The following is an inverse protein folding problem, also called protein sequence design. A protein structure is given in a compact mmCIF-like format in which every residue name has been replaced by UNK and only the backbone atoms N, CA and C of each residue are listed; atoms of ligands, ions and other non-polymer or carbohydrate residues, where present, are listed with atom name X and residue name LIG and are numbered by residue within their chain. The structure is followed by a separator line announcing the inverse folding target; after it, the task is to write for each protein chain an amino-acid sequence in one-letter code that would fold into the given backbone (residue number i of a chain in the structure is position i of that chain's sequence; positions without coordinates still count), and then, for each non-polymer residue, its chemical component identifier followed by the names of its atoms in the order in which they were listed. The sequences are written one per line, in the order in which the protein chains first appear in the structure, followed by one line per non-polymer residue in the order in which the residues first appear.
data_IF_585453667081
#
_entry.id   IF_585453667081
#
_cell.length_a   1.000
_cell.length_b   1.000
_cell.length_c   1.000
_cell.angle_alpha   90.00
_cell.angle_beta   90.00
_cell.angle_gamma   90.00
#
_symmetry.space_group_name_H-M   'P 1'
#
loop_
_entity.id
_entity.type
_entity.pdbx_description
1 polymer ?
#
# COMPACT_ATOMS: atom_id res chain seq x y z
N UNK A 1 11.47 -7.27 -13.44
CA UNK A 1 11.64 -6.33 -12.28
C UNK A 1 11.33 -7.00 -11.11
N UNK A 2 12.33 -6.66 -10.08
CA UNK A 2 12.18 -7.99 -8.94
C UNK A 2 12.48 -6.81 -7.47
N UNK A 3 12.80 -5.48 -7.90
CA UNK A 3 13.58 -4.67 -6.95
C UNK A 3 12.36 -3.13 -7.04
N UNK A 4 12.17 -2.76 -6.29
CA UNK A 4 11.59 -1.07 -6.37
C UNK A 4 13.25 -0.68 -6.74
N UNK A 5 12.61 0.93 -7.27
CA UNK A 5 14.20 1.68 -7.62
C UNK A 5 13.44 2.99 -7.68
N UNK A 6 13.60 4.03 -6.94
CA UNK A 6 13.35 5.59 -6.84
C UNK A 6 14.00 6.52 -7.95
N UNK A 7 14.27 5.64 -8.70
CA UNK A 7 14.64 6.53 -10.40
C UNK A 7 14.03 7.45 -10.60
N UNK A 8 14.74 8.41 -10.27
CA UNK A 8 14.51 10.06 -10.94
C UNK A 8 13.30 10.81 -9.29
N UNK A 9 13.21 9.78 -8.10
CA UNK A 9 13.36 10.63 -7.32
C UNK A 9 14.31 11.08 -6.30
N UNK A 10 14.57 11.78 -5.29
CA UNK A 10 15.77 12.72 -4.29
C UNK A 10 15.06 12.64 -3.05
N UNK A 11 15.42 11.77 -1.76
CA UNK A 11 15.17 12.14 -0.97
C UNK A 11 15.53 13.58 -0.25
N UNK A 12 14.69 14.40 0.15
CA UNK A 12 14.76 16.03 0.95
C UNK A 12 15.02 15.63 2.76
N UNK A 13 15.58 16.63 3.43
CA UNK A 13 15.36 16.40 4.80
C UNK A 13 14.23 16.04 4.78
N UNK A 14 14.34 15.95 6.40
CA UNK A 14 12.87 15.41 6.93
C UNK A 14 12.39 15.97 7.45
N UNK A 15 10.82 16.22 7.74
CA UNK A 15 10.46 16.72 8.87
C UNK A 15 9.83 15.83 9.84
N UNK A 16 9.87 16.59 11.07
CA UNK A 16 9.68 15.51 12.55
C UNK A 16 8.52 16.28 13.36
N UNK A 17 7.54 15.57 13.68
CA UNK A 17 6.58 16.02 14.55
C UNK A 17 6.09 15.08 15.56
N UNK A 18 6.73 14.66 16.88
CA UNK A 18 6.60 13.69 17.88
C UNK A 18 7.48 12.49 17.39
N UNK A 19 6.78 11.48 17.02
CA UNK A 19 7.35 9.89 16.73
C UNK A 19 7.41 10.19 14.85
N UNK A 20 6.38 10.83 14.43
CA UNK A 20 6.43 11.08 12.95
C UNK A 20 7.32 11.83 12.05
N UNK A 21 8.13 10.91 11.25
CA UNK A 21 8.74 11.45 10.23
C UNK A 21 8.35 11.73 8.65
N UNK A 22 7.93 12.77 8.22
CA UNK A 22 7.85 12.57 7.02
C UNK A 22 9.24 12.57 6.24
N UNK A 23 9.63 12.47 5.34
CA UNK A 23 10.67 12.23 4.27
C UNK A 23 10.30 12.83 2.99
N UNK A 24 10.53 14.14 2.43
CA UNK A 24 9.57 14.37 0.99
C UNK A 24 10.63 13.88 0.27
N UNK A 25 9.94 12.96 -0.84
CA UNK A 25 10.14 13.00 -2.32
C UNK A 25 9.95 13.92 -3.55
N UNK A 26 11.60 14.65 -4.63
CA UNK A 26 10.90 15.46 -5.37
C UNK A 26 11.50 14.77 -6.74
N UNK A 27 11.31 15.53 -7.33
CA UNK A 27 11.47 15.17 -9.15
C UNK A 27 12.00 16.70 -9.51
N UNK A 28 12.93 16.47 -10.36
CA UNK A 28 13.47 17.51 -10.82
C UNK A 28 12.54 17.72 -12.46
N UNK A 29 11.66 16.82 -12.93
CA UNK A 29 10.77 16.91 -13.86
C UNK A 29 9.72 16.33 -13.68
N UNK A 30 8.70 16.53 -13.57
CA UNK A 30 7.20 15.64 -13.15
C UNK A 30 7.21 14.37 -14.53
N UNK A 31 6.39 13.25 -14.20
CA UNK A 31 6.50 12.27 -15.05
C UNK A 31 5.05 13.20 -16.20
N UNK A 32 5.34 13.07 -17.04
CA UNK A 32 4.50 13.95 -18.15
C UNK A 32 3.63 12.45 -18.72
N UNK A 33 2.18 13.21 -19.55
CA UNK A 33 1.16 11.70 -19.70
C UNK A 33 1.17 11.33 -19.01
N UNK A 34 0.62 11.43 -17.58
CA UNK A 34 -0.23 10.46 -16.35
C UNK A 34 -0.68 11.67 -15.23
N UNK A 35 -1.62 11.64 -15.47
CA UNK A 35 -1.99 12.26 -14.00
C UNK A 35 -2.78 11.52 -12.93
N UNK A 36 -2.79 11.85 -11.49
CA UNK A 36 -3.58 11.17 -10.57
C UNK A 36 -4.43 11.64 -9.71
N UNK A 37 -5.62 11.49 -9.66
CA UNK A 37 -7.01 12.23 -9.14
C UNK A 37 -7.08 11.43 -8.32
N UNK A 38 -8.33 12.45 -6.67
CA UNK A 38 -8.78 11.72 -5.89
C UNK A 38 -10.43 11.35 -6.46
N UNK A 39 -11.21 10.01 -6.54
CA UNK A 39 -12.23 9.69 -5.92
C UNK A 39 -12.91 9.14 -5.36
N UNK A 40 -13.76 10.74 -4.34
CA UNK A 40 -13.79 10.33 -3.00
C UNK A 40 -15.49 9.79 -3.22
N UNK A 41 -15.62 8.39 -2.41
CA UNK A 41 -17.32 7.86 -1.99
C UNK A 41 -17.86 8.66 -0.62
N UNK A 42 -18.35 9.93 -1.12
CA UNK A 42 -18.99 10.40 0.34
C UNK A 42 -20.24 9.46 0.71
N UNK A 43 -20.36 9.35 1.71
CA UNK A 43 -21.42 8.66 2.09
C UNK A 43 -21.34 7.31 1.98
N UNK A 44 -20.29 6.54 1.96
CA UNK A 44 -20.60 5.14 1.70
C UNK A 44 -19.75 4.16 3.89
N UNK A 45 -20.69 3.65 4.42
CA UNK A 45 -20.43 2.78 5.62
C UNK A 45 -19.46 1.74 4.96
N UNK A 46 -19.79 1.31 3.50
CA UNK A 46 -18.79 0.08 3.00
C UNK A 46 -19.05 0.09 1.98
N UNK A 47 -17.66 -0.13 1.01
CA UNK A 47 -17.65 -1.20 -0.71
C UNK A 47 -17.81 -2.69 -0.62
N UNK A 48 -18.30 -2.86 -1.39
CA UNK A 48 -18.19 -4.03 -1.95
C UNK A 48 -17.93 -3.93 -3.11
N UNK A 49 -16.35 -5.18 -2.71
CA UNK A 49 -15.84 -5.56 -4.21
C UNK A 49 -14.75 -6.44 -4.79
N UNK A 50 -15.42 -6.85 -6.26
CA UNK A 50 -15.93 -7.50 -6.98
C UNK A 50 -14.32 -8.25 -7.16
N UNK A 51 -13.65 -9.86 -6.80
CA UNK A 51 -12.47 -10.26 -6.67
C UNK A 51 -12.13 -11.54 -7.80
N UNK A 52 -13.64 -11.82 -7.77
CA UNK A 52 -13.39 -13.12 -9.22
C UNK A 52 -14.61 -13.32 -8.92
N UNK A 53 -15.02 -14.39 -10.05
CA UNK A 53 -16.50 -14.89 -10.14
C UNK A 53 -17.19 -14.98 -8.91
N UNK A 54 -17.99 -14.35 -8.08
CA UNK A 54 -18.72 -15.10 -6.91
C UNK A 54 -17.41 -14.68 -5.50
N UNK A 55 -16.53 -14.43 -5.95
CA UNK A 55 -15.41 -13.74 -4.81
C UNK A 55 -16.16 -12.31 -4.69
N UNK A 56 -16.04 -11.93 -2.96
CA UNK A 56 -16.35 -10.43 -3.23
C UNK A 56 -15.50 -10.38 -1.94
N UNK A 57 -15.46 -9.19 -1.24
CA UNK A 57 -14.69 -8.71 0.04
C UNK A 57 -15.54 -7.38 -0.01
N UNK A 58 -15.73 -7.10 1.29
CA UNK A 58 -16.46 -5.73 1.51
C UNK A 58 -15.48 -4.71 3.01
N UNK A 59 -15.34 -4.11 2.66
CA UNK A 59 -14.23 -2.69 3.22
C UNK A 59 -14.65 -1.21 3.49
N UNK A 60 -14.14 -0.95 4.00
CA UNK A 60 -14.76 0.75 4.20
C UNK A 60 -13.63 1.35 2.98
N UNK A 61 -13.82 2.01 2.43
CA UNK A 61 -13.23 2.68 0.69
C UNK A 61 -13.43 4.03 1.18
N UNK A 62 -12.34 4.94 1.61
CA UNK A 62 -12.56 6.21 1.70
C UNK A 62 -12.71 6.91 0.49
N UNK A 63 -11.82 6.53 -0.58
CA UNK A 63 -11.51 6.88 -1.84
C UNK A 63 -11.05 5.89 -2.78
N UNK A 64 -10.89 6.40 -4.23
CA UNK A 64 -10.19 5.64 -5.46
C UNK A 64 -9.04 6.72 -5.91
N UNK A 65 -8.18 6.52 -6.56
CA UNK A 65 -6.97 6.81 -7.67
C UNK A 65 -7.87 6.58 -8.97
N UNK A 66 -7.71 7.69 -9.99
CA UNK A 66 -8.35 7.86 -10.83
C UNK A 66 -6.87 8.38 -11.64
N UNK A 67 -6.10 7.26 -12.82
CA UNK A 67 -5.36 7.68 -13.11
C UNK A 67 -5.83 7.99 -14.90
N UNK A 68 -5.23 9.53 -15.25
CA UNK A 68 -5.68 9.54 -16.70
C UNK A 68 -4.28 10.25 -17.71
N UNK A 69 -4.33 8.63 -18.54
CA UNK A 69 -3.32 9.03 -19.96
C UNK A 69 -3.57 9.39 -20.70
N UNK A 70 -4.41 10.43 -20.80
CA UNK A 70 -4.58 10.87 -22.41
C UNK A 70 -3.97 11.82 -23.05
N UNK A 71 -2.84 11.70 -22.51
CA UNK A 71 -1.48 13.20 -22.98
C UNK A 71 -1.94 14.39 -23.05
N UNK A 72 -3.04 14.78 -22.13
CA UNK A 72 -3.80 16.28 -22.59
C UNK A 72 -3.05 17.22 -21.09
N UNK A 73 -1.57 17.12 -20.78
CA UNK A 73 -1.03 18.00 -20.00
C UNK A 73 -1.79 19.28 -19.95
N UNK A 74 -1.94 19.37 -18.78
CA UNK A 74 -2.72 21.08 -17.86
C UNK A 74 -3.89 20.84 -18.08
N UNK A 75 -4.82 20.36 -19.07
CA UNK A 75 -5.68 20.99 -19.48
C UNK A 75 -7.45 19.90 -18.55
N UNK A 76 -7.14 19.12 -17.66
CA UNK A 76 -7.75 18.18 -17.18
C UNK A 76 -7.68 17.72 -15.95
N UNK A 77 -7.66 19.21 -15.35
CA UNK A 77 -8.46 18.99 -13.73
C UNK A 77 -9.90 19.14 -13.83
N UNK A 78 -10.07 17.75 -13.68
CA UNK A 78 -11.39 17.56 -12.58
C UNK A 78 -11.48 17.66 -11.82
N UNK A 79 -11.52 18.82 -11.26
CA UNK A 79 -12.19 19.67 -9.80
C UNK A 79 -13.41 18.48 -9.70
N UNK A 80 -13.38 18.87 -8.39
CA UNK A 80 -14.69 17.46 -7.72
C UNK A 80 -15.76 17.80 -8.26
N UNK A 81 -16.82 16.89 -7.99
CA UNK A 81 -18.26 16.97 -8.32
C UNK A 81 -18.58 16.40 -9.56
N UNK A 82 -19.07 15.32 -10.39
CA UNK A 82 -20.35 15.10 -10.76
C UNK A 82 -21.76 15.21 -9.85
N UNK A 83 -22.36 16.39 -10.01
CA UNK A 83 -23.39 16.20 -8.61
C UNK A 83 -24.15 15.30 -9.46
N UNK A 84 -24.82 14.42 -8.95
CA UNK A 84 -26.24 13.75 -8.81
C UNK A 84 -27.36 14.27 -9.49
N UNK A 85 -28.16 14.10 -9.98
CA UNK A 85 -28.97 15.01 -10.41
C UNK A 85 -30.26 14.69 -9.13
N UNK A 86 -30.64 15.96 -8.56
CA UNK A 86 -31.55 15.48 -7.61
C UNK A 86 -32.66 14.88 -7.50
N UNK A 87 -33.22 13.92 -6.28
CA UNK A 87 -34.17 13.16 -5.98
C UNK A 87 -34.74 13.98 -4.88
N UNK A 88 -35.91 14.71 -4.56
CA UNK A 88 -36.55 15.49 -3.46
C UNK A 88 -36.63 14.92 -2.08
N UNK A 89 -36.83 15.75 -1.38
CA UNK A 89 -37.31 15.74 0.04
C UNK A 89 -38.47 15.61 0.19
N UNK A 90 -38.40 14.14 1.24
CA UNK A 90 -39.62 13.68 1.58
C UNK A 90 -39.94 12.11 2.56
N UNK A 91 -39.86 12.42 3.82
CA UNK A 91 -39.95 10.70 4.72
C UNK A 91 -39.18 10.44 5.18
N UNK A 92 -38.54 10.43 6.40
CA UNK A 92 -37.45 9.39 7.23
C UNK A 92 -38.75 7.68 7.29
N UNK A 93 -37.90 6.78 6.87
CA UNK A 93 -38.52 5.46 7.30
C UNK A 93 -37.20 5.03 8.21
N UNK A 94 -37.75 3.99 8.85
CA UNK A 94 -36.94 3.39 10.17
C UNK A 94 -35.57 2.70 10.01
N UNK A 95 -34.68 2.96 10.65
CA UNK A 95 -33.21 2.66 10.47
C UNK A 95 -33.09 1.23 10.25
N UNK A 96 -33.55 0.60 8.95
CA UNK A 96 -32.80 -0.93 8.64
C UNK A 96 -31.85 -0.07 7.89
N UNK A 97 -30.46 -1.24 8.37
CA UNK A 97 -29.14 -0.84 7.35
C UNK A 97 -29.46 -1.35 6.28
N UNK A 98 -29.55 -0.79 5.68
CA UNK A 98 -29.88 -1.03 3.88
C UNK A 98 -27.82 -0.91 3.37
N UNK A 99 -27.48 -1.84 3.63
CA UNK A 99 -26.18 -1.81 3.11
C UNK A 99 -25.92 -0.73 1.93
N UNK A 100 -25.36 0.36 1.30
CA UNK A 100 -25.70 0.79 0.49
C UNK A 100 -25.01 0.29 -0.73
N UNK A 101 -25.39 0.20 -1.65
CA UNK A 101 -25.49 -0.21 -3.35
C UNK A 101 -24.18 -0.04 -3.91
N UNK A 102 -22.97 0.74 -3.09
CA UNK A 102 -21.60 0.88 -4.19
C UNK A 102 -21.16 -0.33 -4.51
N UNK A 103 -21.38 -1.04 -5.29
CA UNK A 103 -20.69 -2.27 -6.14
C UNK A 103 -19.61 -1.64 -6.98
N UNK A 104 -18.13 -1.77 -6.25
CA UNK A 104 -17.00 -1.46 -6.68
C UNK A 104 -16.70 -2.86 -7.21
N UNK A 105 -17.51 -3.18 -8.57
CA UNK A 105 -17.47 -4.27 -9.65
C UNK A 105 -15.86 -4.69 -9.76
N UNK A 106 -15.14 -4.32 -9.67
CA UNK A 106 -13.76 -4.35 -9.78
C UNK A 106 -12.59 -3.62 -8.80
N UNK A 107 -11.63 -3.60 -8.40
CA UNK A 107 -10.63 -3.13 -7.69
C UNK A 107 -10.02 -2.20 -8.53
N UNK A 108 -9.70 -2.84 -10.10
CA UNK A 108 -9.57 -1.50 -11.35
C UNK A 108 -9.98 -1.91 -12.04
N UNK A 109 -10.85 -0.34 -12.91
CA UNK A 109 -11.91 -0.33 -13.80
C UNK A 109 -11.76 0.34 -14.69
N UNK A 110 -11.56 0.50 -15.79
CA UNK A 110 -11.37 1.27 -16.75
C UNK A 110 -12.98 2.62 -17.19
N UNK A 111 -12.61 3.65 -16.80
CA UNK A 111 -13.56 4.67 -17.44
C UNK A 111 -13.67 4.97 -18.70
N UNK A 112 -14.49 5.55 -19.10
CA UNK A 112 -14.65 6.22 -20.77
C UNK A 112 -12.99 7.28 -20.48
N UNK A 113 -12.76 7.17 -21.98
CA UNK A 113 -11.22 7.82 -22.34
C UNK A 113 -10.12 6.60 -21.92
N UNK A 114 -9.10 7.36 -21.67
CA UNK A 114 -7.82 6.97 -21.39
C UNK A 114 -7.48 6.88 -19.73
N UNK A 115 -8.48 6.51 -18.83
CA UNK A 115 -8.72 6.51 -17.52
C UNK A 115 -8.83 5.58 -16.61
N UNK A 116 -8.08 5.30 -15.65
CA UNK A 116 -8.57 3.93 -14.91
C UNK A 116 -8.76 4.22 -13.78
N UNK A 117 -9.74 4.10 -13.18
CA UNK A 117 -10.45 3.87 -11.53
C UNK A 117 -8.94 2.37 -10.55
N UNK A 118 -8.65 2.91 -9.99
CA UNK A 118 -8.34 2.10 -8.65
C UNK A 118 -8.20 2.36 -7.11
N UNK A 119 -8.85 1.36 -6.31
CA UNK A 119 -8.66 1.85 -5.11
C UNK A 119 -7.03 1.65 -4.38
N UNK A 120 -6.17 2.59 -3.78
CA UNK A 120 -5.40 2.33 -3.12
C UNK A 120 -5.27 1.30 -1.88
N UNK A 121 -4.60 0.56 -2.02
CA UNK A 121 -4.20 -0.54 -0.88
C UNK A 121 -5.27 -1.00 -0.31
N UNK A 122 -6.73 -0.58 -0.32
CA UNK A 122 -7.61 -1.01 0.27
C UNK A 122 -8.31 -2.40 0.04
N UNK A 123 -7.18 -3.37 -0.51
CA UNK A 123 -7.45 -4.83 0.16
C UNK A 123 -6.92 -5.09 1.36
N UNK A 124 -7.73 -5.61 2.31
CA UNK A 124 -7.19 -6.16 3.31
C UNK A 124 -6.27 -6.84 2.36
N UNK A 125 -5.28 -8.01 3.92
CA UNK A 125 -4.00 -8.37 3.40
C UNK A 125 -4.40 -9.56 3.20
N UNK A 126 -5.61 -10.30 3.18
CA UNK A 126 -6.49 -11.49 2.78
C UNK A 126 -6.71 -11.12 1.49
N UNK A 127 -7.45 -10.58 0.81
CA UNK A 127 -7.42 -10.58 -0.43
C UNK A 127 -6.50 -10.08 -1.06
N UNK A 128 -5.48 -9.01 -0.94
CA UNK A 128 -4.19 -8.97 -1.48
C UNK A 128 -3.70 -10.60 -1.93
N UNK A 129 -3.29 -11.38 -0.71
CA UNK A 129 -2.66 -12.91 -0.82
C UNK A 129 -3.85 -13.69 -2.40
N UNK A 130 -5.01 -13.58 -1.66
CA UNK A 130 -5.59 -14.33 -2.44
C UNK A 130 -5.93 -14.22 -3.62
N UNK A 131 -5.38 -12.85 -4.03
CA UNK A 131 -5.07 -12.64 -5.67
C UNK A 131 -3.80 -13.47 -6.39
N UNK A 132 -2.39 -13.64 -5.15
CA UNK A 132 -1.47 -13.91 -5.85
C UNK A 132 -1.03 -15.14 -5.48
N UNK A 133 -1.76 -16.09 -4.70
CA UNK A 133 -1.44 -17.00 -3.94
C UNK A 133 -2.54 -18.07 -4.72
N UNK A 134 -3.37 -17.97 -5.08
CA UNK A 134 -4.55 -18.37 -5.41
C UNK A 134 -4.95 -19.37 -4.50
N UNK A 135 -5.99 -20.57 -4.88
CA UNK A 135 -5.73 -22.06 -4.02
C UNK A 135 -4.96 -23.13 -5.41
N UNK A 136 -5.61 -24.14 -4.31
CA UNK A 136 -5.36 -25.48 -5.28
C UNK A 136 -5.01 -25.40 -6.40
N UNK A 137 -4.49 -25.80 -7.68
CA UNK A 137 -4.97 -25.47 -8.99
C UNK A 137 -5.60 -27.70 -9.08
N UNK A 138 -6.09 -28.28 -8.25
CA UNK A 138 -6.36 -29.56 -8.52
C UNK A 138 -6.61 -29.96 -6.99
N UNK A 139 -7.93 -30.47 -7.02
CA UNK A 139 -9.04 -31.10 -5.61
C UNK A 139 -8.07 -31.96 -5.40
N UNK A 140 -7.34 -31.49 -4.22
CA UNK A 140 -6.93 -32.54 -3.28
C UNK A 140 -7.81 -32.97 -2.37
N UNK A 141 -7.51 -33.69 -1.92
CA UNK A 141 -8.16 -34.76 -0.66
C UNK A 141 -8.01 -34.07 0.38
N UNK A 142 -7.56 -33.16 1.15
CA UNK A 142 -7.33 -32.48 2.47
C UNK A 142 -7.81 -30.86 2.45
N UNK A 143 -8.32 -30.47 1.11
CA UNK A 143 -9.23 -29.51 0.86
C UNK A 143 -10.59 -29.00 0.65
N UNK A 144 -11.53 -28.44 1.13
CA UNK A 144 -12.93 -28.06 1.39
C UNK A 144 -13.51 -27.83 -0.16
N UNK A 145 -14.24 -28.42 -0.44
CA UNK A 145 -15.23 -27.88 -1.58
C UNK A 145 -15.51 -26.66 -1.77
N UNK A 146 -15.85 -26.10 -0.41
CA UNK A 146 -16.34 -24.63 -0.29
C UNK A 146 -14.91 -23.50 -0.49
N UNK A 147 -14.06 -24.08 0.10
CA UNK A 147 -12.28 -23.26 -0.56
C UNK A 147 -11.87 -23.25 -1.73
N UNK A 148 -12.04 -24.27 -2.28
CA UNK A 148 -11.79 -24.41 -3.89
C UNK A 148 -12.79 -23.60 -4.67
N UNK A 149 -14.16 -23.57 -4.60
CA UNK A 149 -15.18 -22.61 -4.97
C UNK A 149 -14.59 -21.03 -4.24
N UNK A 150 -14.77 -20.82 -3.37
CA UNK A 150 -14.97 -19.69 -2.79
C UNK A 150 -13.49 -18.91 -2.05
N UNK A 151 -12.50 -19.31 -2.30
CA UNK A 151 -11.02 -19.08 -1.92
C UNK A 151 -10.60 -19.15 -0.15
N UNK A 152 -9.92 -18.60 -0.02
CA UNK A 152 -9.46 -17.91 1.23
C UNK A 152 -10.74 -17.16 1.63
N UNK A 153 -10.61 -17.66 2.74
CA UNK A 153 -12.71 -17.04 3.86
C UNK A 153 -11.61 -15.72 4.38
N UNK A 154 -12.62 -14.37 4.12
CA UNK A 154 -12.09 -13.84 4.90
C UNK A 154 -12.08 -13.58 6.29
N UNK A 155 -10.90 -13.04 6.73
CA UNK A 155 -11.06 -12.40 8.72
C UNK A 155 -10.70 -11.35 8.72
N UNK A 156 -11.01 -10.66 9.99
CA UNK A 156 -10.89 -9.15 10.40
C UNK A 156 -9.46 -8.86 10.33
N UNK A 157 -8.85 -8.13 10.07
CA UNK A 157 -7.62 -8.16 9.86
C UNK A 157 -7.32 -6.01 10.66
N UNK A 158 -6.61 -6.16 11.81
CA UNK A 158 -6.32 -5.32 12.22
C UNK A 158 -5.68 -3.79 11.63
N UNK A 159 -6.32 -3.19 10.84
CA UNK A 159 -5.59 -2.42 9.81
C UNK A 159 -6.20 -0.94 10.28
N UNK A 160 -4.91 0.30 10.78
CA UNK A 160 -5.42 1.34 11.44
C UNK A 160 -5.48 2.38 10.91
N UNK A 161 -6.72 3.44 10.27
CA UNK A 161 -6.48 4.48 9.33
C UNK A 161 -5.49 5.75 9.70
N UNK A 162 -4.89 6.56 9.24
CA UNK A 162 -3.98 7.65 9.62
C UNK A 162 -4.11 8.30 10.47
N UNK A 163 -5.71 8.63 10.56
CA UNK A 163 -6.38 9.72 11.57
C UNK A 163 -6.04 9.11 12.84
N UNK A 164 -6.13 7.87 12.78
CA UNK A 164 -6.12 7.13 14.33
C UNK A 164 -3.97 7.04 14.54
N UNK A 165 -3.57 7.42 13.71
CA UNK A 165 -2.40 7.73 13.98
C UNK A 165 -1.87 8.60 14.49
N UNK A 166 -1.44 8.37 15.52
CA UNK A 166 -0.58 9.59 16.38
C UNK A 166 0.00 10.72 16.03
N UNK A 167 0.05 11.86 15.93
CA UNK A 167 0.58 12.82 15.56
C UNK A 167 0.46 13.25 13.80
N UNK A 168 -0.20 12.14 12.82
CA UNK A 168 0.26 12.03 11.76
C UNK A 168 -0.38 13.22 10.85
N UNK A 169 -1.52 13.45 11.50
CA UNK A 169 -2.66 14.32 11.12
C UNK A 169 -2.07 15.50 11.31
N UNK A 170 -1.42 16.11 12.66
CA UNK A 170 -0.67 17.37 12.90
C UNK A 170 0.35 17.56 11.80
N UNK A 171 1.61 15.99 11.85
CA UNK A 171 2.26 16.33 11.15
C UNK A 171 2.41 16.87 9.32
N UNK A 172 1.35 16.26 8.78
CA UNK A 172 0.73 16.43 7.56
C UNK A 172 0.14 17.98 7.50
N UNK A 173 -0.56 18.55 8.50
CA UNK A 173 -1.14 20.05 8.72
C UNK A 173 -0.13 21.02 8.71
N UNK A 174 1.20 20.90 9.25
CA UNK A 174 2.20 21.58 9.57
C UNK A 174 3.28 21.35 9.22
N UNK A 175 3.80 20.66 8.54
CA UNK A 175 4.84 19.89 7.67
C UNK A 175 4.92 21.10 5.60
N UNK A 176 5.97 21.65 5.56
CA UNK A 176 6.04 22.51 4.09
C UNK A 176 6.31 21.15 3.37
N UNK A 177 5.10 21.37 2.08
CA UNK A 177 5.44 20.70 0.80
C UNK A 177 6.50 21.01 0.08
N UNK A 178 7.45 20.93 -0.30
CA UNK A 178 8.22 21.41 -1.04
C UNK A 178 8.58 21.52 -2.50
N UNK A 179 8.81 22.52 -2.89
CA UNK A 179 8.56 22.34 -4.75
C UNK A 179 9.52 21.28 -5.49
N UNK A 180 8.33 21.07 -6.16
CA UNK A 180 8.47 19.61 -6.60
C UNK A 180 8.36 18.31 -6.18
N UNK A 181 7.82 18.52 -4.99
CA UNK A 181 7.73 17.21 -4.14
C UNK A 181 6.24 16.18 -4.71
N UNK A 182 6.51 15.26 -5.40
CA UNK A 182 5.94 14.01 -5.68
C UNK A 182 5.90 13.13 -5.16
N UNK A 183 6.22 13.13 -3.82
CA UNK A 183 5.97 11.87 -2.85
C UNK A 183 6.34 12.34 -1.58
N UNK A 184 6.11 11.21 -0.49
CA UNK A 184 6.75 11.27 1.13
C UNK A 184 6.54 9.54 1.13
N UNK A 185 7.77 9.59 2.16
CA UNK A 185 7.58 8.12 2.93
C UNK A 185 7.89 8.46 4.07
N UNK A 186 6.95 7.63 4.51
CA UNK A 186 6.23 8.15 6.50
C UNK A 186 7.04 6.92 7.14
N UNK A 187 7.53 7.39 8.23
CA UNK A 187 8.30 6.57 9.27
C UNK A 187 7.40 7.06 10.79
N UNK A 188 7.21 6.11 11.50
CA UNK A 188 6.96 5.92 12.53
C UNK A 188 7.98 5.38 13.79
N UNK A 189 8.73 6.50 14.61
CA UNK A 189 9.97 5.93 15.43
C UNK A 189 10.90 5.46 14.72
N UNK A 190 11.17 6.05 13.15
CA UNK A 190 12.32 5.94 12.56
C UNK A 190 12.12 4.48 11.91
N UNK A 191 11.05 4.16 12.16
CA UNK A 191 10.35 2.44 11.31
C UNK A 191 9.66 2.98 10.28
N UNK A 192 10.29 2.27 9.19
CA UNK A 192 9.38 3.04 8.13
C UNK A 192 7.81 2.11 7.61
N UNK A 193 6.86 2.87 7.61
CA UNK A 193 5.80 2.75 7.51
C UNK A 193 4.76 2.53 6.56
N UNK A 194 5.10 3.52 5.42
CA UNK A 194 4.72 3.63 4.18
C UNK A 194 5.27 4.82 3.44
N UNK A 195 5.55 4.37 2.03
CA UNK A 195 5.67 5.47 0.94
C UNK A 195 4.57 5.53 0.08
N UNK A 196 4.50 6.63 -0.48
CA UNK A 196 3.49 7.41 -1.45
C UNK A 196 4.86 8.05 -2.37
N UNK A 197 3.74 7.81 -3.65
CA UNK A 197 4.65 8.73 -4.73
C UNK A 197 3.56 8.63 -5.64
N UNK A 198 3.31 10.36 -6.62
CA UNK A 198 2.75 10.62 -7.58
C UNK A 198 3.26 11.06 -8.66
N UNK A 199 2.56 10.69 -9.47
CA UNK A 199 3.42 11.68 -10.78
C UNK A 199 3.54 12.79 -10.98
N UNK A 200 2.63 13.69 -10.64
CA UNK A 200 3.38 14.89 -10.19
C UNK A 200 3.37 15.99 -9.20
N UNK A 201 3.91 16.73 -9.16
CA UNK A 201 3.78 17.61 -7.68
C UNK A 201 2.62 18.33 -7.30
N UNK A 202 1.86 18.74 -8.43
CA UNK A 202 0.34 19.09 -8.14
C UNK A 202 -0.58 17.92 -7.76
N UNK A 203 -0.40 16.98 -8.24
CA UNK A 203 -1.33 16.05 -7.89
C UNK A 203 -0.49 15.16 -6.07
N UNK A 204 0.39 15.49 -6.17
CA UNK A 204 1.14 15.93 -4.58
C UNK A 204 -0.23 16.45 -3.84
N UNK A 205 0.10 17.52 -3.88
CA UNK A 205 -0.16 18.37 -3.01
C UNK A 205 -1.83 18.74 -3.07
N UNK A 206 -2.79 18.02 -3.77
CA UNK A 206 -3.96 17.50 -3.93
C UNK A 206 -4.43 16.48 -2.98
N UNK A 207 -3.48 15.53 -3.19
CA UNK A 207 -3.92 13.82 -2.40
C UNK A 207 -2.44 13.76 -1.21
N UNK A 208 -2.13 14.55 -0.70
CA UNK A 208 -1.34 14.75 0.62
C UNK A 208 -2.24 14.38 1.78
N UNK A 209 -3.49 15.37 2.13
CA UNK A 209 -4.33 14.94 3.13
C UNK A 209 -4.90 13.51 2.62
N UNK A 210 -4.91 12.91 1.55
CA UNK A 210 -5.65 11.84 1.61
C UNK A 210 -4.69 10.58 2.47
N UNK A 211 -3.24 11.02 3.15
CA UNK A 211 -2.30 9.68 3.81
C UNK A 211 -3.40 9.47 5.22
N UNK A 212 -3.96 10.46 5.62
CA UNK A 212 -5.00 10.36 7.03
C UNK A 212 -6.04 9.72 6.66
N UNK A 213 -6.54 8.74 5.68
CA UNK A 213 -7.43 8.10 5.74
C UNK A 213 -7.18 6.59 5.04
N UNK A 214 -5.50 6.83 4.71
CA UNK A 214 -5.00 5.46 4.31
C UNK A 214 -4.72 4.44 5.48
N UNK A 215 -4.60 3.13 5.34
CA UNK A 215 -4.28 2.17 5.57
C UNK A 215 -2.77 2.02 6.54
N UNK A 216 -2.84 1.71 7.89
CA UNK A 216 -1.37 1.73 8.22
C UNK A 216 -1.61 0.28 9.00
N UNK A 217 -0.10 -0.53 8.89
CA UNK A 217 0.25 -1.39 9.89
C UNK A 217 -0.19 -1.08 11.10
N UNK A 218 -0.98 -2.33 12.03
CA UNK A 218 -0.71 -2.57 13.51
C UNK A 218 0.47 -1.45 14.85
N UNK A 219 1.71 -2.36 13.67
CA UNK A 219 2.86 -1.89 14.58
C UNK A 219 3.17 -0.37 14.45
N UNK A 220 2.81 0.15 12.96
CA UNK A 220 2.62 1.55 12.79
C UNK A 220 2.03 2.52 13.83
N UNK A 221 0.62 2.05 14.00
CA UNK A 221 0.59 2.48 15.17
C UNK A 221 0.94 2.61 16.73
N UNK A 222 1.12 1.31 16.89
CA UNK A 222 1.75 1.11 18.22
C UNK A 222 3.27 1.96 18.63
N UNK A 223 3.95 1.97 17.10
CA UNK A 223 4.91 3.12 17.63
C UNK A 223 5.13 4.52 17.84
N UNK A 224 3.45 5.08 16.96
CA UNK A 224 3.51 6.12 16.97
C UNK A 224 2.72 6.59 18.17
N UNK A 225 1.82 5.60 18.66
CA UNK A 225 1.07 5.20 20.21
C UNK A 225 2.29 5.68 21.71
N UNK A 226 3.46 4.74 21.42
CA UNK A 226 4.49 4.16 22.60
C UNK A 226 5.11 4.63 22.12
N UNK A 227 5.76 5.09 21.05
CA UNK A 227 6.84 5.35 20.45
C UNK A 227 7.79 7.06 21.41
N UNK A 228 8.70 7.30 21.79
CA UNK A 228 9.68 8.42 21.67
C UNK A 228 9.44 9.84 20.93
N UNK A 229 9.66 10.28 20.73
CA UNK A 229 9.48 11.71 20.05
C UNK A 229 11.19 11.05 18.66
N UNK A 230 10.89 11.48 17.82
CA UNK A 230 12.14 10.84 17.25
C UNK A 230 13.15 12.40 17.03
N UNK A 231 14.35 12.39 16.98
CA UNK A 231 15.38 13.02 16.73
C UNK A 231 14.97 14.10 15.40
N UNK A 232 14.74 15.34 15.36
CA UNK A 232 14.78 15.99 14.25
C UNK A 232 16.52 16.23 13.70
N UNK A 233 16.60 16.10 12.22
CA UNK A 233 17.51 16.26 11.24
C UNK A 233 18.18 17.35 11.65
N UNK A 234 18.89 17.76 12.20
CA UNK A 234 19.65 19.52 12.33
C UNK A 234 20.95 19.02 11.71
N UNK A 235 21.00 19.74 10.50
CA UNK A 235 22.12 20.04 9.66
C UNK A 235 22.82 20.59 10.34
N UNK A 236 24.48 20.09 10.01
CA UNK A 236 25.49 20.35 11.27
C UNK A 236 26.43 21.23 10.01
N UNK A 237 26.56 22.71 9.22
CA UNK A 237 27.94 22.88 8.56
C UNK A 237 28.86 23.34 9.44
N UNK A 238 30.01 22.12 9.26
CA UNK A 238 31.50 22.78 10.42
C UNK A 238 32.11 23.69 9.47
N UNK A 239 32.78 24.60 10.70
CA UNK A 239 33.99 25.95 10.02
C UNK A 239 34.92 25.22 9.18
N UNK A 240 35.03 25.91 7.77
CA UNK A 240 35.93 25.42 6.90
C UNK A 240 36.13 26.20 6.14
N UNK A 241 37.61 26.25 5.46
CA UNK A 241 37.77 27.08 4.16
C UNK A 241 37.05 27.19 3.26
N UNK A 242 36.75 28.43 2.75
CA UNK A 242 35.38 28.49 1.55
C UNK A 242 34.18 28.69 2.23
N UNK A 243 33.84 28.87 3.64
CA UNK A 243 32.52 29.48 3.94
C UNK A 243 32.87 30.62 4.41
N UNK A 244 33.34 31.50 4.08
CA UNK A 244 33.38 33.04 4.06
C UNK A 244 32.68 33.84 3.13
N UNK A 245 31.98 32.71 2.12
CA UNK A 245 31.45 33.21 0.68
C UNK A 245 30.03 32.54 0.95
N UNK A 246 29.06 33.15 -0.02
CA UNK A 246 27.73 32.69 0.04
C UNK A 246 27.92 31.73 -0.91
N UNK A 247 28.66 31.99 -1.62
CA UNK A 247 28.80 30.50 -2.59
C UNK A 247 29.46 29.39 -1.96
N UNK A 248 30.48 29.24 -0.90
CA UNK A 248 30.83 28.21 -0.34
C UNK A 248 29.29 27.87 0.75
N UNK A 249 28.82 28.44 1.31
CA UNK A 249 27.60 27.95 2.32
C UNK A 249 26.88 27.39 1.49
N UNK A 250 26.50 27.36 0.08
CA UNK A 250 25.32 26.95 -0.78
C UNK A 250 26.04 25.69 -1.07
N UNK A 251 27.01 25.41 -1.17
CA UNK A 251 27.60 24.34 -1.87
C UNK A 251 27.98 23.50 -0.22
N UNK A 252 28.28 24.19 0.67
CA UNK A 252 28.23 23.21 2.11
C UNK A 252 26.77 22.44 2.24
N UNK A 253 25.84 23.30 1.79
CA UNK A 253 24.23 22.99 2.67
C UNK A 253 23.72 21.93 1.24
N UNK A 254 24.41 22.37 0.28
CA UNK A 254 24.17 21.79 -0.95
C UNK A 254 24.68 20.06 -0.71
N UNK A 255 25.62 19.75 -0.10
CA UNK A 255 26.62 18.87 0.59
C UNK A 255 26.01 17.90 1.60
N UNK A 256 25.25 18.61 2.59
CA UNK A 256 24.43 18.28 3.80
C UNK A 256 23.40 17.21 3.09
N UNK A 257 22.38 18.51 2.16
CA UNK A 257 21.45 17.48 1.29
C UNK A 257 21.78 16.28 0.64
N UNK A 258 23.18 16.12 -0.23
CA UNK A 258 23.05 15.02 -0.27
C UNK A 258 23.35 13.73 0.02
N UNK A 259 23.87 14.23 1.42
CA UNK A 259 24.46 13.11 2.37
C UNK A 259 23.51 12.55 3.07
N UNK A 260 22.41 13.57 3.49
CA UNK A 260 21.38 12.69 3.86
C UNK A 260 20.08 12.02 3.20
N UNK A 261 20.18 12.23 1.66
CA UNK A 261 19.34 11.07 0.97
C UNK A 261 20.32 10.31 0.37
N UNK A 262 21.48 10.03 0.49
CA UNK A 262 22.25 8.75 0.26
C UNK A 262 21.77 8.34 1.71
N UNK A 263 22.18 8.49 3.26
CA UNK A 263 22.14 7.88 3.97
C UNK A 263 20.23 7.69 4.31
N UNK A 264 19.35 7.89 3.78
CA UNK A 264 18.44 7.44 3.74
C UNK A 264 17.97 6.55 2.88
N UNK A 265 18.71 6.93 1.61
CA UNK A 265 18.17 5.64 0.59
C UNK A 265 19.01 4.59 1.06
N UNK A 266 20.29 4.50 1.89
CA UNK A 266 21.41 3.42 1.83
C UNK A 266 20.63 2.73 3.37
N UNK A 267 19.87 3.28 4.55
CA UNK A 267 19.62 3.12 5.56
C UNK A 267 18.26 3.24 6.32
N UNK A 268 17.62 4.15 5.85
CA UNK A 268 15.87 4.33 6.28
C UNK A 268 15.37 3.75 4.92
N UNK A 269 15.58 3.69 3.97
CA UNK A 269 14.64 2.93 3.01
C UNK A 269 15.22 1.61 2.63
N UNK A 270 16.32 0.98 3.04
CA UNK A 270 17.07 -0.27 2.97
C UNK A 270 16.19 -1.26 3.15
N UNK A 271 14.87 -1.23 3.82
CA UNK A 271 13.85 -2.57 3.68
C UNK A 271 13.19 -2.21 2.45
N UNK A 272 12.74 -1.42 2.34
CA UNK A 272 11.38 -1.06 1.06
C UNK A 272 12.83 -1.93 -0.51
N UNK A 273 13.99 -1.02 -0.53
CA UNK A 273 14.97 -1.13 -1.99
C UNK A 273 15.32 -1.96 -1.79
N UNK A 274 15.65 -2.65 -1.23
CA UNK A 274 16.99 -4.22 -0.92
C UNK A 274 15.87 -5.47 -1.26
N UNK A 275 14.82 -4.95 -0.70
CA UNK A 275 14.08 -6.09 -1.09
C UNK A 275 13.73 -6.64 -2.55
N UNK A 276 13.70 -8.36 -2.61
CA UNK A 276 13.23 -8.62 -3.91
C UNK A 276 11.60 -9.39 -3.83
N UNK A 277 11.02 -8.46 -4.69
CA UNK A 277 9.38 -8.91 -4.58
C UNK A 277 9.43 -9.47 -5.71
N UNK A 278 7.76 -9.65 -5.78
CA UNK A 278 6.89 -10.71 -6.68
C UNK A 278 5.90 -9.63 -7.25
N UNK A 279 6.17 -9.65 -8.38
CA UNK A 279 5.18 -8.07 -9.03
C UNK A 279 4.50 -9.00 -10.50
N UNK A 280 2.76 -8.50 -10.21
CA UNK A 280 2.37 -9.08 -10.65
C UNK A 280 1.49 -7.71 -11.65
N UNK A 281 1.21 -8.09 -13.12
CA UNK A 281 0.53 -7.16 -13.89
C UNK A 281 -0.60 -6.91 -13.78
N UNK A 282 -1.37 -5.86 -13.06
CA UNK A 282 -2.59 -5.55 -13.04
C UNK A 282 -3.14 -4.70 -14.34
N UNK A 283 -2.46 -3.64 -14.72
CA UNK A 283 -3.12 -3.35 -16.14
C UNK A 283 -2.29 -2.19 -16.59
N UNK A 284 -2.27 -2.28 -18.04
CA UNK A 284 -1.54 -1.39 -19.10
C UNK A 284 -2.12 -0.40 -19.53
N UNK A 285 -1.73 0.93 -19.12
CA UNK A 285 -2.18 2.28 -19.31
C UNK A 285 -1.28 2.95 -20.21
N UNK A 286 -1.71 2.64 -21.78
CA UNK A 286 -0.60 2.47 -22.49
C UNK A 286 0.94 2.96 -22.79
N UNK A 287 2.04 3.67 -21.99
CA UNK A 287 3.35 4.03 -21.76
C UNK A 287 3.33 3.19 -20.65
N UNK A 288 2.51 3.33 -19.51
CA UNK A 288 2.26 2.86 -18.18
C UNK A 288 2.08 1.81 -17.87
N UNK A 289 2.86 0.88 -16.73
CA UNK A 289 1.99 -0.41 -15.80
C UNK A 289 1.74 -0.05 -15.21
N UNK A 290 0.46 -0.45 -14.21
CA UNK A 290 0.21 -0.84 -12.97
C UNK A 290 0.58 -2.23 -12.76
N UNK A 291 1.53 -2.59 -11.31
CA UNK A 291 1.79 -3.53 -10.89
C UNK A 291 1.28 -3.67 -9.65
N UNK A 292 1.55 -4.58 -8.99
CA UNK A 292 1.17 -5.10 -7.49
C UNK A 292 2.26 -5.98 -7.21
N UNK A 293 2.72 -5.50 -6.21
CA UNK A 293 3.80 -6.22 -5.41
C UNK A 293 3.86 -7.12 -4.12
N UNK A 294 4.76 -8.41 -4.03
CA UNK A 294 4.76 -8.59 -2.60
C UNK A 294 5.79 -9.17 -2.18
N UNK A 295 6.37 -8.80 -0.81
CA UNK A 295 7.59 -8.65 -0.24
C UNK A 295 7.38 -10.85 -0.19
N UNK A 296 8.80 -10.87 0.00
CA UNK A 296 9.21 -12.54 -0.12
C UNK A 296 8.47 -13.83 1.26
N UNK A 297 7.99 -12.73 2.53
CA UNK A 297 7.36 -13.41 3.67
C UNK A 297 8.88 -14.09 4.45
N UNK A 298 9.85 -13.00 4.67
CA UNK A 298 10.70 -14.04 5.41
C UNK A 298 10.42 -13.69 6.81
N UNK A 299 10.95 -14.59 7.38
CA UNK A 299 10.84 -14.53 9.22
C UNK A 299 11.91 -14.46 9.93
N UNK A 300 12.34 -13.24 9.35
CA UNK A 300 13.98 -12.75 10.09
C UNK A 300 13.74 -11.31 10.67
N UNK A 301 12.48 -10.98 11.20
CA UNK A 301 12.27 -9.64 11.71
C UNK A 301 12.34 -8.12 11.33
N UNK A 302 12.92 -8.57 9.79
CA UNK A 302 12.68 -7.65 9.06
C UNK A 302 11.38 -6.56 8.73
N UNK A 303 11.37 -5.47 8.65
CA UNK A 303 9.81 -4.77 7.82
C UNK A 303 9.99 -5.09 6.62
N UNK A 304 8.73 -5.62 6.25
CA UNK A 304 8.43 -6.25 4.91
C UNK A 304 6.92 -5.40 4.27
N UNK A 305 7.42 -4.60 3.14
CA UNK A 305 5.65 -4.21 2.57
C UNK A 305 5.55 -4.85 1.15
N UNK A 306 4.19 -4.89 1.02
CA UNK A 306 3.31 -4.74 0.26
C UNK A 306 2.97 -3.81 -0.75
N UNK A 307 2.29 -3.82 -2.11
CA UNK A 307 2.15 -2.79 -2.45
C UNK A 307 1.56 -2.12 -3.75
N UNK A 308 1.14 -1.36 -4.86
CA UNK A 308 1.00 -1.24 -5.67
C UNK A 308 1.94 0.05 -6.52
N UNK A 309 2.49 -0.22 -7.58
CA UNK A 309 3.32 1.04 -8.03
C UNK A 309 2.38 1.40 -9.70
N UNK A 310 3.16 2.28 -10.21
CA UNK A 310 2.81 2.34 -11.95
C UNK A 310 4.47 2.72 -12.49
N UNK A 311 4.83 1.85 -13.43
CA UNK A 311 6.22 2.45 -13.59
C UNK A 311 5.62 2.80 -15.41
N UNK A 312 6.45 3.47 -15.71
CA UNK A 312 6.64 4.25 -17.50
C UNK A 312 7.25 2.66 -17.91
N UNK A 313 7.68 2.69 -19.69
CA UNK A 313 8.17 1.81 -20.50
C UNK A 313 10.06 1.92 -19.89
N UNK A 314 10.46 2.92 -19.22
CA UNK A 314 11.49 2.72 -18.59
C UNK A 314 11.61 2.02 -17.28
N UNK A 315 10.54 1.66 -16.46
CA UNK A 315 10.44 1.05 -15.46
C UNK A 315 10.18 2.22 -14.24
N UNK A 316 10.93 3.43 -14.54
CA UNK A 316 10.63 4.62 -13.64
C UNK A 316 9.29 4.77 -12.92
N UNK A 317 9.16 4.72 -12.01
CA UNK A 317 8.49 4.76 -10.62
C UNK A 317 7.69 6.18 -10.89
N UNK A 318 6.42 6.04 -11.16
CA UNK A 318 5.17 7.17 -11.66
C UNK A 318 4.53 7.23 -10.34
N UNK A 319 4.08 6.00 -9.89
CA UNK A 319 3.50 6.41 -8.60
C UNK A 319 3.59 4.72 -8.05
N UNK A 320 3.72 4.96 -6.42
CA UNK A 320 3.95 3.88 -5.22
C UNK A 320 3.17 4.42 -4.01
N UNK A 321 2.39 3.08 -3.74
CA UNK A 321 2.23 3.54 -2.23
C UNK A 321 2.32 1.75 -1.62
N UNK A 322 2.74 2.10 -0.36
CA UNK A 322 2.90 0.71 0.45
C UNK A 322 2.44 0.67 1.38
N UNK A 323 2.09 -0.84 1.97
CA UNK A 323 2.18 -1.18 3.38
C UNK A 323 2.57 -1.83 4.11
N UNK A 324 3.03 -1.66 5.18
CA UNK A 324 3.97 -2.16 6.13
C UNK A 324 3.32 -3.78 6.97
N UNK A 325 3.75 -4.79 6.60
CA UNK A 325 3.44 -5.68 7.02
C UNK A 325 3.59 -6.13 9.00
N UNK A 326 2.75 -6.58 9.28
CA UNK A 326 2.68 -7.18 10.60
C UNK A 326 3.71 -8.24 11.28
N UNK A 327 4.04 -8.95 12.08
CA UNK A 327 4.70 -9.70 12.12
C UNK A 327 3.89 -11.61 11.61
N UNK A 328 2.69 -10.86 12.48
CA UNK A 328 1.47 -12.03 11.95
C UNK A 328 1.01 -12.50 10.89
N UNK A 329 0.71 -11.13 9.59
CA UNK A 329 0.84 -10.92 8.80
C UNK A 329 2.14 -11.53 7.62
N UNK A 330 3.20 -11.08 8.19
CA UNK A 330 4.58 -12.08 7.80
C UNK A 330 4.56 -13.50 8.02
N UNK A 331 3.78 -13.82 9.28
CA UNK A 331 3.83 -15.47 9.49
C UNK A 331 2.79 -16.29 8.43
N UNK A 332 1.49 -15.45 7.77
CA UNK A 332 0.78 -16.10 7.53
C UNK A 332 1.29 -15.98 5.19
N UNK A 333 1.33 -14.55 5.22
CA UNK A 333 2.21 -15.01 3.84
C UNK A 333 3.40 -16.06 3.40
N UNK A 334 4.27 -15.89 4.65
CA UNK A 334 5.01 -17.48 4.46
C UNK A 334 4.64 -18.63 4.36
N UNK A 335 3.17 -18.67 5.04
CA UNK A 335 2.56 -20.47 5.30
C UNK A 335 2.38 -20.60 4.04
N UNK A 336 1.16 -19.35 3.33
CA UNK A 336 0.88 -19.42 1.94
C UNK A 336 1.68 -19.76 0.66
N UNK A 337 2.78 -18.93 0.89
CA UNK A 337 4.27 -19.33 0.22
C UNK A 337 4.46 -20.48 0.46
N UNK A 338 4.69 -21.18 1.23
CA UNK A 338 5.20 -22.34 1.45
C UNK A 338 3.99 -23.45 0.88
N UNK A 339 2.61 -23.08 0.88
CA UNK A 339 1.73 -24.30 0.46
C UNK A 339 1.62 -23.71 -1.13
N UNK A 340 1.41 -22.65 -1.48
CA UNK A 340 2.27 -22.17 -2.99
C UNK A 340 3.37 -23.36 -3.68
N UNK A 341 4.21 -23.25 -3.15
CA UNK A 341 5.28 -23.84 -3.89
C UNK A 341 5.67 -25.02 -3.66
N UNK A 342 4.84 -25.60 -2.67
CA UNK A 342 3.96 -27.28 -2.64
C UNK A 342 2.85 -27.69 -3.31
N UNK A 343 2.39 -26.67 -4.38
CA UNK A 343 1.34 -26.90 -5.07
C UNK A 343 0.11 -27.57 -4.21
N UNK A 344 -0.01 -26.55 -2.67
CA UNK A 344 -0.96 -27.06 -2.13
C UNK A 344 -0.74 -28.37 -1.60
N UNK A 345 0.03 -29.54 -1.64
CA UNK A 345 0.07 -30.65 -1.16
C UNK A 345 0.81 -30.58 -0.12
N UNK A 346 -0.58 -31.04 0.88
CA UNK A 346 0.13 -30.79 2.66
C UNK A 346 1.25 -31.62 3.27
N UNK A 347 1.05 -32.86 2.81
CA UNK A 347 2.23 -34.03 2.84
C UNK A 347 3.85 -33.26 2.65
N UNK A 348 3.82 -32.83 1.38
CA UNK A 348 5.41 -31.57 0.95
C UNK A 348 5.56 -30.57 1.23
N UNK A 349 4.27 -29.67 2.02
CA UNK A 349 4.31 -28.11 2.48
C UNK A 349 4.85 -28.75 3.47
N UNK A 350 4.58 -29.60 4.72
CA UNK A 350 4.93 -30.59 5.98
C UNK A 350 6.65 -30.66 5.83
N UNK A 351 6.81 -30.83 4.64
CA UNK A 351 8.56 -31.40 4.63
C UNK A 351 9.15 -30.19 4.45
N UNK A 352 8.94 -29.16 3.41
CA UNK A 352 9.19 -28.31 3.34
C UNK A 352 9.48 -27.38 4.57
N UNK A 353 8.78 -27.35 5.78
CA UNK A 353 8.38 -26.62 6.80
C UNK A 353 9.29 -27.40 8.15
N UNK A 354 9.86 -28.14 7.68
CA UNK A 354 10.47 -28.57 8.82
C UNK A 354 9.04 -29.29 10.15
N UNK A 355 8.03 -29.52 9.64
CA UNK A 355 6.98 -30.21 10.06
C UNK A 355 6.43 -31.25 10.35
N UNK A 356 5.22 -31.72 10.86
CA UNK A 356 4.53 -33.40 10.57
C UNK A 356 3.07 -32.37 9.61
N UNK A 357 2.64 -33.15 9.21
CA UNK A 357 1.33 -32.55 8.51
C UNK A 357 0.26 -32.41 9.41
N UNK A 358 0.06 -32.75 10.83
CA UNK A 358 -0.93 -32.56 11.61
C UNK A 358 -0.28 -31.57 12.42
N UNK A 359 0.98 -31.34 12.61
CA UNK A 359 1.62 -29.58 12.77
C UNK A 359 1.12 -28.60 11.99
N UNK A 360 0.79 -28.89 10.43
CA UNK A 360 1.00 -27.90 9.39
C UNK A 360 -0.35 -27.74 9.26
N UNK A 361 -1.57 -28.70 10.21
CA UNK A 361 -2.84 -28.27 9.61
C UNK A 361 -3.72 -28.03 10.68
N UNK A 362 -2.75 -27.84 11.87
CA UNK A 362 -2.77 -26.76 13.56
C UNK A 362 -2.64 -25.49 13.27
N UNK A 363 -1.20 -25.37 12.50
CA UNK A 363 -0.97 -24.16 11.79
C UNK A 363 -1.73 -22.77 10.50
N UNK A 364 -2.34 -23.78 10.07
CA UNK A 364 -3.37 -23.44 8.82
C UNK A 364 -4.67 -23.12 9.77
N UNK A 365 -5.10 -23.82 10.56
CA UNK A 365 -6.12 -23.40 11.28
C UNK A 365 -5.74 -22.15 12.45
N UNK A 366 -4.74 -22.21 13.30
CA UNK A 366 -4.54 -21.10 13.65
C UNK A 366 -3.99 -20.10 13.14
N UNK A 367 -3.76 -19.89 11.83
CA UNK A 367 -3.30 -19.12 10.51
C UNK A 367 -4.85 -17.99 10.58
N UNK A 368 -5.64 -18.98 10.66
CA UNK A 368 -7.19 -18.10 9.89
C UNK A 368 -7.73 -19.09 9.41
N UNK A 369 -6.80 -20.18 8.17
CA UNK A 369 -6.57 -20.36 7.22
C UNK A 369 -7.36 -22.42 7.63
N UNK A 370 -8.19 -22.68 8.59
CA UNK A 370 -9.00 -23.39 8.74
C UNK A 370 -10.08 -23.89 8.18
N UNK A 371 -10.62 -22.94 7.46
CA UNK A 371 -11.64 -23.31 6.40
C UNK A 371 -11.25 -23.66 4.99
N UNK A 372 -10.35 -23.66 4.61
CA UNK A 372 -9.55 -24.32 3.65
C UNK A 372 -9.27 -26.15 3.33
N UNK A 373 -9.33 -26.46 5.02
CA UNK A 373 -9.01 -28.00 5.12
C UNK A 373 -10.70 -28.53 5.39
N UNK A 374 -10.69 -29.44 4.50
CA UNK A 374 -11.56 -30.58 5.30
C UNK A 374 -12.16 -30.58 6.08
N UNK A 375 -13.69 -30.41 7.07
CA UNK A 375 -14.51 -30.84 7.62
C UNK A 375 -14.47 -32.11 7.51
N UNK A 376 -13.63 -32.83 8.86
CA UNK A 376 -14.37 -34.41 8.45
C UNK A 376 -15.93 -34.68 9.17
N UNK A 377 -16.95 -34.35 8.64
CA UNK A 377 -18.32 -34.46 9.13
C UNK A 377 -18.56 -35.70 8.68
N UNK A 378 -18.91 -36.79 9.96
CA UNK A 378 -19.84 -37.81 9.78
C UNK A 378 -19.56 -38.85 8.55
N UNK A 379 -18.75 -39.89 8.61
CA UNK A 379 -19.47 -41.10 8.19
C UNK A 379 -20.76 -41.52 8.52
N UNK A 380 -21.98 -42.19 7.86
CA UNK A 380 -22.83 -42.57 8.40
C UNK A 380 -22.34 -44.32 8.66
N UNK A 381 -22.40 -44.92 10.18
CA UNK A 381 -22.20 -45.60 10.81
C UNK A 381 -22.83 -46.96 10.33
#
# INVERSE_FOLDING_TARGET
MNRLELTGLTARPSQVWGGIRLVPLVRGTPVEGLRLHREVYAGSEGGVVEVGPRTHYTAYIPHGFVADWSGEGAGTAAYGTQLAAGGGAGSTPPSTLRLPRHRHHRMAKRQPGDRLRFLPLHLALEGYLSLHFGGPSTAWEEWSRQALRDGLSPRAEDAYLGWSVRGLGDALRVFEIHPGQCGVMVYAADALAAAFVVPHPEDYRLLHASLVQDLYGELVHQYAMYGAPVAAFGARIADGPGLDTLAGLRAAAREQEREWSEAHDTLFARELLDTSYSFDRVYRMGSFTLWRFLPPFLRNGAGQHIGETVTDHKGRVAYLKTFRLSEAQIRRGHLLRALDAADWQLARAAVALGATEEELVRRIRAAGFGALLRARGGGPR
#
